data_IF_979619960467
#
_entry.id   IF_979619960467
#
_cell.length_a   1.000
_cell.length_b   1.000
_cell.length_c   1.000
_cell.angle_alpha   90.00
_cell.angle_beta   90.00
_cell.angle_gamma   90.00
#
_symmetry.space_group_name_H-M   'P 1'
#
loop_
_entity.id
_entity.type
_entity.pdbx_description
1 polymer ?
#
# COMPACT_ATOMS: atom_id res chain seq x y z
N UNK A 1 17.91 -11.45 -5.75
CA UNK A 1 16.27 -11.80 -5.77
C UNK A 1 16.06 -10.83 -4.77
N UNK A 2 15.18 -10.36 -5.20
CA UNK A 2 14.47 -9.00 -4.66
C UNK A 2 13.45 -9.26 -3.63
N UNK A 3 13.44 -11.14 -3.86
CA UNK A 3 12.32 -11.57 -2.60
C UNK A 3 12.21 -11.09 -1.01
N UNK A 4 13.98 -10.93 -1.05
CA UNK A 4 14.19 -10.53 0.63
C UNK A 4 13.60 -8.88 1.12
N UNK A 5 14.29 -8.20 -0.22
CA UNK A 5 14.15 -6.52 -0.57
C UNK A 5 12.06 -6.30 0.14
N UNK A 6 11.41 -6.88 -0.99
CA UNK A 6 10.10 -7.02 -0.44
C UNK A 6 9.29 -7.32 0.53
N UNK A 7 9.98 -8.57 1.05
CA UNK A 7 9.99 -8.88 2.52
C UNK A 7 10.22 -7.82 3.80
N UNK A 8 11.62 -7.52 3.92
CA UNK A 8 11.73 -6.62 4.36
C UNK A 8 10.87 -4.71 4.51
N UNK A 9 10.35 -4.54 3.52
CA UNK A 9 9.34 -3.23 3.07
C UNK A 9 8.50 -3.37 3.79
N UNK A 10 7.41 -4.71 3.52
CA UNK A 10 6.56 -5.26 3.99
C UNK A 10 6.33 -5.28 5.53
N UNK A 11 7.45 -5.67 6.03
CA UNK A 11 7.29 -5.73 7.81
C UNK A 11 7.77 -4.05 8.46
N UNK A 12 8.44 -3.34 7.63
CA UNK A 12 8.65 -2.09 8.21
C UNK A 12 7.30 -1.16 7.66
N UNK A 13 6.54 -1.57 6.86
CA UNK A 13 5.12 -1.04 6.88
C UNK A 13 4.20 -1.44 7.54
N UNK A 14 3.84 -3.05 7.82
CA UNK A 14 3.24 -3.42 9.06
C UNK A 14 3.34 -2.88 10.19
N UNK A 15 5.43 -2.81 10.38
CA UNK A 15 5.44 -2.07 11.95
C UNK A 15 4.70 -0.23 11.79
N UNK A 16 4.70 0.35 11.00
CA UNK A 16 4.53 1.73 10.93
C UNK A 16 2.80 1.74 10.39
N UNK A 17 2.29 0.76 10.23
CA UNK A 17 0.67 0.82 10.41
C UNK A 17 0.56 1.16 11.75
N UNK A 18 1.01 0.13 12.65
CA UNK A 18 0.31 -0.02 13.64
C UNK A 18 0.66 1.03 14.93
N UNK A 19 1.73 1.49 14.31
CA UNK A 19 2.38 3.16 14.94
C UNK A 19 1.01 4.23 14.35
N UNK A 20 0.65 4.42 13.38
CA UNK A 20 -0.53 4.69 12.83
C UNK A 20 -1.64 4.69 13.50
N UNK A 21 -1.62 3.39 14.07
CA UNK A 21 -3.00 3.01 14.70
C UNK A 21 -4.04 1.58 14.21
N UNK A 22 -3.13 0.91 12.98
CA UNK A 22 -3.81 -0.35 12.29
C UNK A 22 -3.69 -0.98 13.64
N UNK A 23 -4.98 -1.73 14.11
CA UNK A 23 -5.33 -2.59 15.19
C UNK A 23 -5.31 -3.94 14.25
N UNK A 24 -5.20 -4.39 12.97
CA UNK A 24 -4.99 -5.45 12.52
C UNK A 24 -4.52 -5.48 11.36
N UNK A 25 -3.70 -6.14 11.16
CA UNK A 25 -3.04 -6.52 9.55
C UNK A 25 -2.79 -7.82 9.03
N UNK A 26 -3.19 -8.06 8.15
CA UNK A 26 -3.05 -8.96 7.02
C UNK A 26 -2.08 -8.84 6.12
N UNK A 27 -0.60 -9.85 5.92
CA UNK A 27 -0.03 -9.55 4.63
C UNK A 27 -0.23 -11.21 3.73
N UNK A 28 -0.54 -10.36 2.53
CA UNK A 28 -0.94 -11.43 1.72
C UNK A 28 0.52 -11.73 0.77
N UNK A 29 0.42 -13.46 1.19
CA UNK A 29 1.56 -14.27 0.31
C UNK A 29 1.43 -14.67 -0.42
N UNK A 30 2.12 -14.98 -1.22
CA UNK A 30 2.06 -15.75 -2.69
C UNK A 30 1.10 -15.39 -3.88
N UNK A 31 0.73 -14.28 -3.28
CA UNK A 31 -0.52 -13.60 -4.21
C UNK A 31 -0.33 -13.19 -5.33
N UNK A 32 -0.77 -13.29 -6.42
CA UNK A 32 -0.68 -13.14 -7.78
C UNK A 32 -1.08 -11.13 -7.82
N UNK A 33 -2.06 -10.64 -6.78
CA UNK A 33 -2.80 -9.43 -6.43
C UNK A 33 -1.47 -8.37 -6.88
N UNK A 34 -2.77 -7.09 -6.59
CA UNK A 34 -1.87 -5.88 -6.24
C UNK A 34 -1.83 -5.78 -5.23
N UNK A 35 -2.61 -5.36 -4.25
CA UNK A 35 -2.63 -5.92 -2.43
C UNK A 35 -1.79 -6.93 -1.88
N UNK A 36 -0.71 -6.19 -0.98
CA UNK A 36 0.36 -6.77 -0.18
C UNK A 36 -0.04 -6.85 1.16
N UNK A 37 -0.62 -5.72 1.80
CA UNK A 37 -1.28 -5.57 2.90
C UNK A 37 -2.48 -5.02 2.98
N UNK A 38 -3.54 -6.04 3.93
CA UNK A 38 -4.93 -5.47 4.14
C UNK A 38 -4.78 -4.38 5.75
N UNK A 39 -4.82 -3.42 6.62
CA UNK A 39 -4.62 -2.76 7.62
C UNK A 39 -6.73 -2.18 7.81
N UNK A 40 -6.56 -2.78 9.52
CA UNK A 40 -8.03 -2.76 9.87
C UNK A 40 -7.87 -1.41 10.89
N UNK A 41 -8.27 -0.45 10.95
CA UNK A 41 -8.39 0.37 11.79
C UNK A 41 -9.70 0.99 13.21
N UNK A 42 -9.46 0.95 14.29
CA UNK A 42 -10.37 0.77 15.16
C UNK A 42 -11.63 1.60 15.09
N UNK A 43 -11.39 2.72 13.83
CA UNK A 43 -12.76 3.57 13.55
C UNK A 43 -13.57 2.48 12.58
N UNK A 44 -13.02 0.91 11.97
CA UNK A 44 -13.62 -0.09 11.17
C UNK A 44 -13.23 0.41 9.62
N UNK A 45 -12.47 1.50 9.28
CA UNK A 45 -11.98 2.01 8.42
C UNK A 45 -10.70 0.77 8.02
N UNK A 46 -10.71 0.26 6.58
CA UNK A 46 -9.85 -0.50 5.81
C UNK A 46 -8.85 -0.14 5.17
N UNK A 47 -7.56 0.31 4.84
CA UNK A 47 -6.88 0.37 3.59
C UNK A 47 -6.25 -1.31 3.24
N UNK A 48 -6.33 -1.71 1.95
CA UNK A 48 -5.87 -1.71 1.06
C UNK A 48 -4.52 -1.25 0.57
N UNK A 49 -3.01 -2.12 0.66
CA UNK A 49 -1.98 -1.33 0.36
C UNK A 49 -0.87 -2.34 -0.69
N UNK A 50 -0.38 -1.58 -1.73
CA UNK A 50 0.69 -2.31 -2.21
C UNK A 50 1.77 -1.13 -1.72
N UNK A 51 3.49 -2.12 -1.20
CA UNK A 51 4.67 -1.56 -1.00
C UNK A 51 5.15 -1.41 -2.25
N UNK A 52 5.93 -0.74 -2.64
CA UNK A 52 7.21 -0.40 -3.31
C UNK A 52 8.33 0.72 -2.54
N UNK A 53 9.26 -0.04 -3.08
CA UNK A 53 10.46 0.55 -2.84
C UNK A 53 11.91 0.80 -3.95
N UNK A 54 13.03 1.39 -3.47
CA UNK A 54 13.49 1.56 -4.53
C UNK A 54 14.12 3.16 -4.70
N UNK A 55 14.61 3.94 -5.85
CA UNK A 55 15.02 4.80 -5.95
C UNK A 55 14.27 5.84 -6.71
N UNK A 56 12.59 5.09 -7.44
CA UNK A 56 11.90 5.70 -8.21
C UNK A 56 10.73 5.14 -7.81
N UNK A 57 9.70 5.75 -7.91
CA UNK A 57 8.35 4.46 -6.97
C UNK A 57 7.79 4.09 -8.95
N UNK A 58 7.58 3.26 -8.96
CA UNK A 58 7.70 2.44 -9.89
C UNK A 58 6.40 1.63 -10.16
N UNK A 59 5.07 2.35 -10.54
CA UNK A 59 3.50 1.57 -10.96
C UNK A 59 2.87 1.65 -12.05
N UNK A 60 3.42 0.69 -12.89
CA UNK A 60 2.87 -0.09 -13.99
C UNK A 60 1.30 0.96 -14.18
N UNK A 61 1.02 1.25 -15.60
CA UNK A 61 -0.47 1.36 -15.77
C UNK A 61 -1.30 0.40 -15.36
N UNK A 62 -0.49 -0.88 -15.66
CA UNK A 62 -1.64 -2.44 -15.22
C UNK A 62 -2.02 -2.18 -13.86
N UNK A 63 -1.56 -1.73 -13.24
CA UNK A 63 -1.17 -2.01 -11.29
C UNK A 63 -2.72 -0.75 -11.41
N UNK A 64 -1.56 0.32 -11.61
CA UNK A 64 -2.95 1.31 -11.47
C UNK A 64 -4.23 1.49 -11.73
N UNK A 65 -4.59 0.02 -12.57
CA UNK A 65 -5.68 0.13 -13.18
C UNK A 65 -6.47 -0.62 -12.44
N UNK A 66 -5.88 -2.13 -11.90
CA UNK A 66 -6.08 -2.91 -10.94
C UNK A 66 -6.69 -2.32 -9.72
N UNK A 67 -5.78 -1.58 -9.30
CA UNK A 67 -5.91 -0.57 -8.11
C UNK A 67 -7.28 0.45 -8.07
N UNK A 68 -7.32 1.02 -9.15
CA UNK A 68 -8.51 1.92 -9.49
C UNK A 68 -9.94 1.18 -9.50
N UNK A 69 -9.69 -0.24 -10.09
CA UNK A 69 -10.96 -1.15 -9.82
C UNK A 69 -11.23 -1.34 -8.51
N UNK A 70 -10.31 -1.61 -7.60
CA UNK A 70 -10.78 -2.21 -6.01
C UNK A 70 -11.24 -1.15 -5.95
N UNK A 71 -11.14 0.28 -5.65
CA UNK A 71 -11.39 1.48 -5.33
C UNK A 71 -12.95 1.83 -6.16
N UNK A 72 -13.51 1.66 -7.18
CA UNK A 72 -14.73 1.86 -7.75
C UNK A 72 -15.34 0.75 -6.77
N UNK A 73 -15.27 -0.61 -6.53
CA UNK A 73 -16.20 -1.50 -5.83
C UNK A 73 -16.82 -0.83 -4.14
N UNK A 74 -15.75 -0.27 -3.84
CA UNK A 74 -16.20 -0.01 -2.42
C UNK A 74 -15.96 1.77 -1.99
N UNK A 75 -16.57 2.62 -1.89
CA UNK A 75 -15.98 3.95 -1.29
C UNK A 75 -15.40 3.92 0.15
N UNK A 76 -15.72 3.00 0.81
CA UNK A 76 -15.23 3.32 1.88
C UNK A 76 -14.50 2.10 2.37
N UNK A 77 -13.60 2.12 1.68
CA UNK A 77 -12.02 1.13 1.82
C UNK A 77 -10.94 1.97 0.75
N UNK A 78 -9.96 2.38 1.37
CA UNK A 78 -8.79 3.26 1.04
C UNK A 78 -7.95 2.36 0.42
N UNK A 79 -7.83 2.82 -1.22
CA UNK A 79 -6.20 2.01 -1.90
C UNK A 79 -5.21 2.81 -1.28
N UNK A 80 -3.92 2.28 -0.95
CA UNK A 80 -2.66 3.16 -1.26
C UNK A 80 -1.69 2.14 -1.62
N UNK A 81 -0.31 3.05 -2.07
CA UNK A 81 0.82 2.82 -2.52
C UNK A 81 1.24 2.94 -1.20
N UNK A 82 2.50 2.43 -1.14
CA UNK A 82 3.48 2.85 0.47
C UNK A 82 4.93 2.55 -0.54
N UNK A 83 5.38 3.88 -0.30
CA UNK A 83 6.26 3.64 -1.30
C UNK A 83 7.59 4.16 -0.22
N UNK A 84 8.47 3.61 -0.34
CA UNK A 84 9.60 3.21 1.15
C UNK A 84 11.49 3.59 -0.63
N UNK A 85 11.28 4.93 -0.08
CA UNK A 85 12.03 5.46 -1.00
C UNK A 85 13.83 5.66 -0.18
N UNK A 86 14.53 4.96 -1.57
CA UNK A 86 15.67 4.21 -0.86
C UNK A 86 16.41 6.11 0.39
N UNK A 87 17.15 4.88 1.46
CA UNK A 87 17.67 6.07 2.72
C UNK A 87 16.52 7.07 3.11
N UNK A 88 15.40 6.86 2.95
CA UNK A 88 14.16 7.36 3.66
C UNK A 88 13.51 6.01 4.83
N UNK A 89 13.34 7.11 5.97
CA UNK A 89 13.51 6.09 7.09
C UNK A 89 11.67 6.33 7.14
N UNK A 90 10.98 6.71 6.71
CA UNK A 90 9.36 7.11 6.74
C UNK A 90 9.20 6.90 5.25
N UNK A 91 7.78 6.03 5.02
CA UNK A 91 7.02 6.13 3.56
C UNK A 91 6.28 7.42 3.34
N UNK A 92 6.82 7.36 2.08
CA UNK A 92 5.42 8.04 1.42
C UNK A 92 4.42 7.75 0.80
N UNK A 93 3.06 8.23 1.40
CA UNK A 93 1.77 7.29 1.05
C UNK A 93 0.60 7.65 0.01
N UNK A 94 0.72 7.00 -1.20
CA UNK A 94 -0.24 7.97 -2.42
C UNK A 94 -1.42 7.40 -2.23
N UNK A 95 -2.50 7.70 -2.28
CA UNK A 95 -4.13 6.82 -2.40
C UNK A 95 -4.15 7.25 -3.59
N UNK A 96 -4.93 5.92 -3.99
CA UNK A 96 -5.63 5.68 -5.72
C UNK A 96 -6.70 6.54 -5.59
N UNK A 97 -7.13 7.34 -6.70
CA UNK A 97 -8.57 7.33 -6.86
C UNK A 97 -8.90 6.48 -8.05
N UNK A 98 -10.77 6.53 -8.04
CA UNK A 98 -11.22 5.95 -9.29
C UNK A 98 -10.73 6.15 -10.52
N UNK A 99 -9.96 6.75 -11.50
CA UNK A 99 -9.26 7.02 -12.54
C UNK A 99 -7.93 6.28 -11.95
N UNK A 100 -7.22 5.96 -11.33
CA UNK A 100 -6.33 5.41 -10.91
C UNK A 100 -5.03 6.58 -11.32
N UNK A 101 -5.71 7.70 -10.72
CA UNK A 101 -4.47 9.06 -10.41
C UNK A 101 -4.24 8.86 -8.95
N UNK A 102 -3.08 9.07 -8.26
CA UNK A 102 -2.20 9.38 -8.10
C UNK A 102 -2.02 10.45 -6.94
N UNK A 103 -2.40 10.59 -5.06
CA UNK A 103 -2.19 11.72 -4.66
C UNK A 103 -1.74 11.02 -3.39
N UNK A 104 -1.57 12.42 -2.76
CA UNK A 104 -1.20 12.12 -1.19
C UNK A 104 -1.52 13.23 -0.18
N UNK A 105 -1.92 13.15 0.90
CA UNK A 105 -2.49 13.94 1.63
C UNK A 105 -1.42 14.25 2.75
N UNK A 106 -1.07 15.59 2.88
CA UNK A 106 -0.22 16.38 3.89
C UNK A 106 -0.70 16.14 5.23
#
# INVERSE_FOLDING_TARGET
>A
MNYRKGYYYEKKTVSELRKRGAIFTVESRGSHGVVDIVAVYSDGSIELIQVKSGKKMNVSIKERKELATLVALNPYIRIAIWYWKKYQQTPTVYYVDKAGRLYHQN
#
